data_IF_880805767021
#
_entry.id   IF_880805767021
#
_cell.length_a   1.000
_cell.length_b   1.000
_cell.length_c   1.000
_cell.angle_alpha   90.00
_cell.angle_beta   90.00
_cell.angle_gamma   90.00
#
_symmetry.space_group_name_H-M   'P 1'
#
loop_
_entity.id
_entity.type
_entity.pdbx_description
1 polymer ?
#
# COMPACT_ATOMS: atom_id res chain seq x y z
N UNK A 1 7.22 14.16 11.36
CA UNK A 1 6.02 13.58 11.22
C UNK A 1 6.38 12.26 10.76
N UNK A 2 5.49 11.34 10.72
CA UNK A 2 6.18 9.90 10.89
C UNK A 2 5.90 9.21 9.11
N UNK A 3 5.24 10.13 8.36
CA UNK A 3 4.60 9.66 7.35
C UNK A 3 4.26 11.08 6.58
N UNK A 4 3.85 11.00 5.38
CA UNK A 4 3.82 12.33 4.39
C UNK A 4 1.80 12.09 4.54
N UNK A 5 1.22 13.04 5.11
CA UNK A 5 -0.31 13.65 5.56
C UNK A 5 -0.93 14.00 4.37
N UNK A 6 -0.03 14.53 3.18
CA UNK A 6 -0.27 14.64 2.02
C UNK A 6 -1.19 13.09 1.21
N UNK A 7 0.28 12.54 0.93
CA UNK A 7 -0.41 11.36 0.39
C UNK A 7 -1.70 10.13 1.25
N UNK A 8 -1.71 10.57 2.37
CA UNK A 8 -2.36 9.66 3.07
C UNK A 8 -4.43 10.07 3.05
N UNK A 9 -4.33 11.93 3.02
CA UNK A 9 -5.45 12.15 2.64
C UNK A 9 -5.65 11.88 1.02
N UNK A 10 -4.88 11.89 0.08
CA UNK A 10 -4.99 11.26 -0.94
C UNK A 10 -5.24 9.97 -1.59
N UNK A 11 -5.05 8.69 -0.58
CA UNK A 11 -5.27 7.79 -0.73
C UNK A 11 -6.76 7.42 -0.19
N UNK A 12 -6.81 8.22 1.41
CA UNK A 12 -8.02 8.51 1.67
C UNK A 12 -9.46 8.28 1.15
N UNK A 13 -9.32 9.65 0.02
CA UNK A 13 -10.07 10.05 -0.84
C UNK A 13 -10.45 8.84 -1.99
N UNK A 14 -9.32 7.93 -2.15
CA UNK A 14 -9.71 7.17 -3.02
C UNK A 14 -10.08 5.63 -2.88
N UNK A 15 -9.61 5.52 -1.65
CA UNK A 15 -10.31 3.96 -1.03
C UNK A 15 -10.98 3.92 -0.05
N UNK A 16 -11.83 5.44 0.60
CA UNK A 16 -12.68 5.32 1.38
C UNK A 16 -12.85 4.08 2.97
N UNK A 17 -11.83 3.91 2.91
CA UNK A 17 -11.59 2.49 3.82
C UNK A 17 -11.15 3.19 5.50
N UNK A 18 -11.56 2.43 6.42
CA UNK A 18 -10.90 2.94 8.28
C UNK A 18 -9.52 2.89 7.87
N UNK A 19 -9.42 3.78 8.81
CA UNK A 19 -7.69 4.01 8.83
C UNK A 19 -7.47 3.94 10.04
N UNK A 20 -5.74 3.05 10.45
CA UNK A 20 -5.30 2.68 11.58
C UNK A 20 -4.02 2.86 11.75
N UNK A 21 -3.12 3.43 12.57
CA UNK A 21 -1.69 3.73 12.86
C UNK A 21 -1.02 2.13 13.05
N UNK A 22 0.06 2.25 11.89
CA UNK A 22 0.34 0.79 11.94
C UNK A 22 1.77 1.18 11.58
N UNK A 23 2.95 0.54 12.35
CA UNK A 23 4.52 0.81 11.49
C UNK A 23 4.77 2.05 11.44
N UNK A 24 4.37 3.38 12.43
CA UNK A 24 4.57 4.09 12.38
C UNK A 24 3.99 5.45 11.34
N UNK A 25 2.96 4.73 10.25
CA UNK A 25 2.78 5.16 9.59
C UNK A 25 0.89 4.75 9.62
N UNK A 26 0.50 5.52 8.51
CA UNK A 26 -1.67 5.39 8.47
C UNK A 26 -1.86 4.32 7.19
N UNK A 27 -2.55 3.37 7.62
CA UNK A 27 -2.49 2.38 7.19
C UNK A 27 -4.30 2.14 6.87
N UNK A 28 -5.09 1.55 5.76
CA UNK A 28 -6.51 1.33 5.58
C UNK A 28 -7.02 0.12 5.81
N UNK A 29 -7.62 -0.41 6.50
CA UNK A 29 -7.90 -1.65 6.78
C UNK A 29 -9.81 -1.68 5.87
N UNK A 30 -9.52 -3.49 5.09
CA UNK A 30 -10.39 -3.83 4.34
C UNK A 30 -11.16 -5.34 5.01
N UNK A 31 -12.40 -5.03 5.90
CA UNK A 31 -12.72 -6.15 6.51
C UNK A 31 -11.71 -6.99 7.64
N UNK A 32 -10.60 -5.88 8.32
CA UNK A 32 -9.76 -6.50 9.17
C UNK A 32 -8.61 -6.76 8.66
N UNK A 33 -8.20 -6.92 7.31
CA UNK A 33 -7.44 -6.79 6.23
C UNK A 33 -6.78 -5.69 5.53
N UNK A 34 -5.77 -5.86 5.85
CA UNK A 34 -4.67 -4.35 5.44
C UNK A 34 -4.85 -4.18 3.85
N UNK A 35 -5.60 -3.16 3.21
CA UNK A 35 -5.61 -2.57 1.68
C UNK A 35 -3.86 -2.39 1.39
N UNK A 36 -3.70 -0.91 2.20
CA UNK A 36 -3.19 -0.02 1.64
C UNK A 36 -2.61 0.65 2.43
N UNK A 37 -0.90 1.04 2.44
CA UNK A 37 -0.64 1.93 3.87
C UNK A 37 0.20 3.28 3.67
N UNK A 38 0.65 3.77 4.23
CA UNK A 38 1.51 5.01 3.75
C UNK A 38 2.60 5.12 4.97
N UNK A 39 3.72 4.63 4.42
CA UNK A 39 4.95 4.42 5.84
C UNK A 39 6.08 5.74 4.96
N UNK A 40 6.64 6.77 6.10
CA UNK A 40 7.37 7.64 5.36
C UNK A 40 6.69 8.19 3.99
N UNK A 41 7.29 8.62 3.09
CA UNK A 41 6.61 9.17 1.78
C UNK A 41 6.22 8.38 0.90
N UNK A 42 6.08 6.88 1.14
CA UNK A 42 6.25 5.72 0.17
C UNK A 42 4.56 5.31 0.48
N UNK A 43 4.32 4.49 -0.61
CA UNK A 43 2.81 3.87 -0.33
C UNK A 43 3.93 2.05 -0.11
N UNK A 44 3.04 2.01 0.59
CA UNK A 44 2.74 0.18 1.39
C UNK A 44 1.54 -0.25 0.33
N UNK A 45 1.77 -1.41 -0.68
CA UNK A 45 0.85 -1.91 -1.13
C UNK A 45 0.90 -3.60 -0.71
N UNK A 46 -0.24 -4.17 -0.92
CA UNK A 46 -0.49 -5.77 -0.99
C UNK A 46 -1.01 -6.09 -2.53
N UNK A 47 -0.37 -7.25 -2.88
CA UNK A 47 -0.51 -7.70 -3.89
C UNK A 47 -0.53 -9.49 -4.17
N UNK A 48 -1.23 -9.87 -4.89
CA UNK A 48 -0.83 -11.53 -5.18
C UNK A 48 0.72 -11.84 -4.75
N UNK A 49 0.63 -13.25 -3.89
CA UNK A 49 1.91 -13.68 -4.30
C UNK A 49 2.97 -14.16 -5.14
N UNK A 50 1.87 -14.82 -6.37
CA UNK A 50 2.14 -14.96 -7.28
C UNK A 50 2.33 -13.70 -8.31
N UNK A 51 1.97 -12.76 -8.03
CA UNK A 51 2.34 -11.33 -8.66
C UNK A 51 3.00 -10.50 -8.34
N UNK A 52 3.79 -11.08 -7.03
CA UNK A 52 5.08 -10.38 -5.95
C UNK A 52 6.02 -9.81 -6.99
N UNK A 53 6.92 -11.01 -7.87
CA UNK A 53 7.99 -10.73 -8.18
C UNK A 53 7.98 -9.77 -9.71
N UNK A 54 6.66 -10.09 -10.42
CA UNK A 54 6.63 -9.25 -11.45
C UNK A 54 6.16 -7.64 -11.16
N UNK A 55 5.24 -7.73 -10.05
CA UNK A 55 4.89 -6.55 -9.39
C UNK A 55 6.03 -5.61 -9.21
N UNK A 56 7.56 -5.94 -8.56
CA UNK A 56 8.77 -5.84 -8.20
C UNK A 56 9.42 -5.23 -9.30
N UNK A 57 9.55 -5.23 -10.68
CA UNK A 57 9.81 -4.93 -11.88
C UNK A 57 8.87 -2.91 -12.63
N UNK A 58 7.88 -3.32 -11.62
CA UNK A 58 6.79 -1.96 -11.90
C UNK A 58 7.90 -0.76 -11.76
N UNK A 59 7.64 0.76 -12.43
CA UNK A 59 8.97 1.74 -11.60
C UNK A 59 8.53 1.90 -10.28
N UNK A 60 9.39 2.50 -9.51
CA UNK A 60 9.20 3.30 -8.19
C UNK A 60 9.27 1.53 -7.21
N UNK A 61 8.88 0.55 -7.31
CA UNK A 61 8.71 -0.78 -6.82
C UNK A 61 9.55 -1.41 -6.32
N UNK A 62 9.30 -1.45 -4.95
CA UNK A 62 10.70 -2.32 -4.54
C UNK A 62 9.98 -2.73 -3.30
N UNK A 63 10.65 -4.21 -2.86
CA UNK A 63 9.81 -4.73 -1.37
C UNK A 63 10.21 -4.16 -0.34
N UNK A 64 9.07 -4.46 0.35
CA UNK A 64 8.68 -4.56 1.76
C UNK A 64 9.56 -5.04 2.45
N UNK A 65 10.51 -4.29 3.33
CA UNK A 65 11.30 -4.80 4.15
C UNK A 65 11.90 -4.04 5.62
N UNK A 66 10.30 -3.54 6.24
CA UNK A 66 10.60 -2.42 6.98
C UNK A 66 11.19 -3.72 8.42
N UNK A 67 10.93 -4.83 8.37
CA UNK A 67 11.39 -5.17 9.30
C UNK A 67 12.92 -6.06 9.13
N UNK A 68 13.39 -5.53 8.31
CA UNK A 68 14.95 -6.26 7.66
C UNK A 68 14.83 -7.63 6.69
N UNK A 69 13.57 -8.07 7.07
CA UNK A 69 13.35 -9.03 5.47
C UNK A 69 12.04 -8.10 4.68
N UNK A 70 12.18 -8.85 3.34
CA UNK A 70 11.42 -8.42 2.27
C UNK A 70 9.84 -9.29 2.18
N UNK A 71 9.05 -8.86 2.74
CA UNK A 71 7.61 -9.72 2.61
C UNK A 71 7.33 -9.92 1.40
N UNK A 72 6.81 -11.39 1.31
CA UNK A 72 6.62 -11.53 0.04
C UNK A 72 4.82 -10.88 0.02
N UNK A 73 4.58 -10.52 -1.20
CA UNK A 73 3.28 -10.00 -1.11
C UNK A 73 2.93 -8.34 -1.00
N UNK A 74 4.01 -8.22 -0.30
CA UNK A 74 4.07 -6.75 0.12
C UNK A 74 5.20 -5.74 -0.47
N UNK A 75 5.10 -4.60 -1.13
CA UNK A 75 5.54 -3.89 -2.25
C UNK A 75 5.55 -2.28 -1.77
N UNK A 76 6.36 -1.92 -1.30
CA UNK A 76 6.61 -0.27 -1.54
C UNK A 76 7.07 0.65 -2.51
N UNK A 77 6.10 1.46 -3.04
CA UNK A 77 6.02 2.60 -4.20
C UNK A 77 6.66 3.57 -3.77
N UNK A 78 8.07 3.93 -4.25
CA UNK A 78 8.30 4.88 -4.10
C UNK A 78 7.22 6.53 -4.36
N UNK A 79 7.49 7.55 -3.52
CA UNK A 79 6.43 8.71 -3.76
C UNK A 79 6.22 9.44 -4.58
N UNK A 80 7.81 9.49 -5.40
CA UNK A 80 8.41 10.19 -6.36
C UNK A 80 7.43 9.88 -7.29
N UNK A 81 7.02 8.43 -7.72
CA UNK A 81 6.40 8.06 -8.83
C UNK A 81 4.89 8.00 -8.83
N UNK A 82 4.22 8.43 -7.57
CA UNK A 82 2.72 8.35 -7.67
C UNK A 82 2.16 9.95 -8.03
N UNK A 83 1.77 9.71 -9.04
CA UNK A 83 1.05 10.90 -9.12
C UNK A 83 -0.39 10.30 -9.04
N UNK A 84 -1.19 11.46 -9.71
CA UNK A 84 -2.68 10.72 -9.41
C UNK A 84 -3.34 9.71 -10.52
N UNK A 85 -3.00 9.24 -11.61
CA UNK A 85 -2.83 8.17 -12.06
C UNK A 85 -2.30 6.94 -11.72
N UNK A 86 -1.54 6.76 -11.36
CA UNK A 86 -0.52 5.65 -10.90
C UNK A 86 -1.31 5.76 -9.39
N UNK A 87 -1.06 6.62 -8.67
CA UNK A 87 -1.60 6.19 -7.21
C UNK A 87 -3.17 5.38 -7.51
N UNK A 88 -3.88 6.05 -7.87
CA UNK A 88 -5.09 5.52 -8.10
C UNK A 88 -5.23 3.92 -8.39
N UNK A 89 -4.79 3.52 -9.39
CA UNK A 89 -4.28 2.10 -10.16
C UNK A 89 -3.64 1.31 -8.46
N UNK A 90 -2.37 1.42 -8.16
CA UNK A 90 -2.31 1.11 -7.26
C UNK A 90 -2.80 1.10 -5.93
N UNK A 91 -3.70 1.72 -5.68
CA UNK A 91 -4.82 1.98 -4.82
C UNK A 91 -6.07 0.67 -5.29
N UNK A 92 -6.70 1.26 -6.61
CA UNK A 92 -7.26 0.02 -7.01
C UNK A 92 -7.34 -1.37 -7.04
N UNK A 93 -5.95 -1.98 -7.05
CA UNK A 93 -5.31 -2.92 -7.50
C UNK A 93 -4.86 -3.62 -5.50
N UNK A 94 -4.63 -2.42 -4.79
CA UNK A 94 -4.58 -3.12 -3.26
C UNK A 94 -5.89 -3.53 -2.58
N UNK A 95 -7.14 -3.01 -2.97
CA UNK A 95 -8.52 -3.16 -2.70
C UNK A 95 -8.68 -4.22 -2.66
N UNK A 96 -8.84 -4.30 -4.44
CA UNK A 96 -9.14 -5.73 -5.18
C UNK A 96 -9.00 -6.90 -4.64
N UNK A 97 -7.60 -6.88 -4.15
CA UNK A 97 -6.33 -8.18 -4.14
C UNK A 97 -7.78 -8.14 -2.07
N UNK A 98 -7.35 -7.10 -1.38
CA UNK A 98 -7.61 -7.45 -0.01
C UNK A 98 -9.17 -7.54 -0.10
N UNK A 99 -10.23 -7.02 -0.94
CA UNK A 99 -11.65 -7.42 -1.22
C UNK A 99 -12.12 -9.37 -1.48
N UNK A 100 -10.75 -10.12 -2.07
CA UNK A 100 -10.80 -11.44 -2.04
C UNK A 100 -10.03 -11.82 -0.98
N UNK A 101 -9.39 -11.42 -0.48
CA UNK A 101 -9.25 -12.50 1.62
C UNK A 101 -10.77 -12.22 2.29
N UNK A 102 -10.36 -13.21 3.15
CA UNK A 102 -11.16 -13.52 3.74
C UNK A 102 -11.81 -12.79 5.25
N UNK A 103 -12.70 -12.07 5.07
CA UNK A 103 -12.89 -10.88 6.63
C UNK A 103 -11.83 -11.56 7.74
N UNK A 104 -11.55 -10.71 8.53
CA UNK A 104 -10.82 -11.37 10.00
C UNK A 104 -11.67 -10.70 10.99
#
# INVERSE_FOLDING_TARGET
MAYDEVLAERVRELCGLPEKRMFGGATFMLDGNMAVGIIGDDLAVRVPRDEYEATLTEPGARPFDFTGRPMTGWVMVSGEVLDDDVLAVWVSRSMAYAESLPPK
#
